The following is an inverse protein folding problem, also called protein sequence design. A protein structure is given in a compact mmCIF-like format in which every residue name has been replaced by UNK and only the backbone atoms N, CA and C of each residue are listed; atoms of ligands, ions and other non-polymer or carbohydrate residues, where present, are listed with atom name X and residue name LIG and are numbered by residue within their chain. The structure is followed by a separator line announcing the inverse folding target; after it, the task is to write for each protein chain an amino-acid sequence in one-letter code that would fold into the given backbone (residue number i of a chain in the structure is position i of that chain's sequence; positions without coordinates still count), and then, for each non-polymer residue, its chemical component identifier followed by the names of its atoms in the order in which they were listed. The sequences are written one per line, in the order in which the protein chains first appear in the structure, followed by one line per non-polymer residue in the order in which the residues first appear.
data_IF_954297759839
#
_entry.id   IF_954297759839
#
_cell.length_a   1.000
_cell.length_b   1.000
_cell.length_c   1.000
_cell.angle_alpha   90.00
_cell.angle_beta   90.00
_cell.angle_gamma   90.00
#
_symmetry.space_group_name_H-M   'P 1'
#
loop_
_entity.id
_entity.type
_entity.pdbx_description
1 polymer ?
#
# COMPACT_ATOMS: atom_id res chain seq x y z
N UNK A 1 38.50 22.27 17.30
CA UNK A 1 37.57 23.25 18.11
C UNK A 1 35.98 22.60 17.46
N UNK A 2 35.66 21.97 19.33
CA UNK A 2 34.38 21.35 18.88
C UNK A 2 33.19 22.28 18.24
N UNK A 3 32.37 22.37 17.36
CA UNK A 3 31.37 22.85 17.23
C UNK A 3 30.29 22.80 18.07
N UNK A 4 29.60 23.79 18.73
CA UNK A 4 28.78 23.61 19.46
C UNK A 4 27.32 23.18 19.08
N UNK A 5 26.92 21.97 19.34
CA UNK A 5 25.63 21.65 19.13
C UNK A 5 24.34 22.36 19.23
N UNK A 6 23.99 22.49 18.27
CA UNK A 6 22.52 23.61 17.97
C UNK A 6 21.49 23.27 19.28
N UNK A 7 21.26 24.13 20.26
CA UNK A 7 20.04 23.87 20.97
C UNK A 7 19.01 23.51 20.60
N UNK A 8 18.96 22.50 20.87
CA UNK A 8 17.46 22.08 20.58
C UNK A 8 17.28 20.94 19.65
N UNK A 9 18.55 20.31 19.38
CA UNK A 9 18.93 18.84 18.40
C UNK A 9 18.55 17.68 19.33
N UNK A 10 17.85 16.70 18.72
CA UNK A 10 17.60 15.49 19.62
C UNK A 10 18.74 14.52 19.07
N UNK A 11 19.07 14.83 17.84
CA UNK A 11 20.26 13.92 17.08
C UNK A 11 21.29 14.67 16.08
N UNK A 12 22.66 14.56 16.71
CA UNK A 12 23.77 15.15 16.17
C UNK A 12 24.78 14.15 15.50
N UNK A 13 25.03 14.36 14.32
CA UNK A 13 25.75 14.20 13.77
C UNK A 13 27.55 15.02 13.59
N UNK A 14 28.56 14.66 13.63
CA UNK A 14 29.75 15.24 13.16
C UNK A 14 30.45 14.81 12.61
N UNK A 15 31.07 15.10 11.41
CA UNK A 15 31.87 14.55 10.47
C UNK A 15 31.89 12.64 10.56
N UNK A 16 30.36 12.43 10.37
CA UNK A 16 30.08 10.99 9.99
C UNK A 16 30.66 10.42 8.80
N UNK A 17 31.66 9.68 8.77
CA UNK A 17 31.39 8.76 7.46
C UNK A 17 31.12 7.55 7.77
N UNK A 18 30.90 6.24 7.46
CA UNK A 18 30.57 4.90 7.40
C UNK A 18 31.20 4.54 5.96
N UNK A 19 32.09 3.38 6.15
CA UNK A 19 32.34 2.37 5.44
C UNK A 19 32.32 0.93 5.62
N UNK A 20 31.99 0.52 4.33
CA UNK A 20 31.97 -1.08 4.33
C UNK A 20 33.31 -2.29 4.59
N UNK A 21 33.06 -3.18 4.85
CA UNK A 21 34.45 -3.90 4.91
C UNK A 21 35.00 -4.42 4.00
N UNK A 22 34.53 -4.24 2.19
CA UNK A 22 34.82 -4.56 1.52
C UNK A 22 35.97 -3.27 0.72
N UNK A 23 35.72 -1.76 1.57
CA UNK A 23 36.16 -0.61 1.51
C UNK A 23 35.60 0.51 0.88
N UNK A 24 33.94 -0.06 0.36
CA UNK A 24 33.38 1.10 -0.08
C UNK A 24 33.13 2.19 0.81
N UNK A 25 33.17 3.40 0.63
CA UNK A 25 32.78 4.61 1.59
C UNK A 25 31.00 4.89 1.02
N UNK A 26 30.26 4.78 2.01
CA UNK A 26 28.58 5.37 1.71
C UNK A 26 28.93 6.39 2.10
N UNK A 27 29.22 6.89 3.58
CA UNK A 27 29.37 8.37 3.85
C UNK A 27 30.74 8.92 4.02
N UNK A 28 31.07 10.28 3.78
CA UNK A 28 31.67 10.76 3.71
C UNK A 28 32.08 12.18 4.22
N UNK A 29 32.07 12.22 5.82
CA UNK A 29 32.07 13.52 6.82
C UNK A 29 30.62 14.13 6.71
N UNK A 30 29.71 13.55 7.15
CA UNK A 30 28.44 13.82 7.43
C UNK A 30 28.08 14.18 8.24
N UNK A 31 27.08 16.06 8.06
CA UNK A 31 27.22 16.84 9.51
C UNK A 31 25.31 16.84 9.60
N UNK A 32 24.51 16.41 9.85
CA UNK A 32 23.55 16.48 10.55
C UNK A 32 23.11 16.80 11.78
N UNK A 33 22.03 17.62 12.02
CA UNK A 33 21.12 18.12 13.32
C UNK A 33 19.80 17.60 12.89
N UNK A 34 18.71 16.79 13.72
CA UNK A 34 17.43 16.54 13.33
C UNK A 34 17.22 17.54 15.23
N UNK A 35 15.94 17.91 15.01
CA UNK A 35 14.82 18.39 15.94
C UNK A 35 13.64 17.78 16.01
N UNK A 36 12.87 18.64 17.29
CA UNK A 36 11.48 17.86 16.99
C UNK A 36 10.49 18.60 15.75
N UNK A 37 11.50 19.07 14.29
CA UNK A 37 10.47 18.46 13.51
C UNK A 37 10.59 17.75 12.41
N UNK A 38 9.15 16.69 12.29
CA UNK A 38 9.14 15.71 11.42
C UNK A 38 10.13 15.98 9.99
N UNK A 39 11.04 15.18 10.15
CA UNK A 39 12.34 14.80 9.35
C UNK A 39 12.50 13.99 8.51
N UNK A 40 12.51 13.99 6.91
CA UNK A 40 12.25 12.41 6.04
C UNK A 40 13.88 12.49 5.47
N UNK A 41 14.22 11.15 5.45
CA UNK A 41 15.43 11.12 4.92
C UNK A 41 15.29 10.52 3.66
N UNK A 42 15.42 10.83 2.91
CA UNK A 42 14.79 10.60 0.92
C UNK A 42 16.02 10.45 -0.27
N UNK A 43 15.60 9.59 -0.84
CA UNK A 43 16.86 9.65 -1.95
C UNK A 43 16.67 8.07 -2.62
N UNK A 44 17.31 7.51 -3.86
CA UNK A 44 16.80 6.48 -4.22
C UNK A 44 17.06 5.63 -3.52
N UNK A 45 16.88 4.01 -3.85
CA UNK A 45 16.59 3.02 -3.19
C UNK A 45 18.20 2.34 -3.14
N UNK A 46 18.95 1.79 -2.26
CA UNK A 46 20.61 1.38 -2.11
C UNK A 46 21.00 2.48 -1.86
N UNK A 47 20.56 3.91 -2.14
CA UNK A 47 21.89 4.63 -1.35
C UNK A 47 22.40 5.45 -0.02
N UNK A 48 21.75 4.16 1.08
CA UNK A 48 22.11 4.14 2.32
C UNK A 48 21.21 4.49 3.38
N UNK A 49 19.98 4.93 2.95
CA UNK A 49 19.11 5.71 4.13
C UNK A 49 18.76 4.52 5.29
N UNK A 50 18.89 3.34 5.09
CA UNK A 50 18.58 2.59 5.92
C UNK A 50 20.04 2.41 6.72
N UNK A 51 21.05 2.33 6.26
CA UNK A 51 22.06 2.82 6.67
C UNK A 51 22.15 3.58 7.96
N UNK A 52 21.57 4.70 7.41
CA UNK A 52 21.97 5.60 8.01
C UNK A 52 21.12 6.11 9.26
N UNK A 53 19.84 5.85 9.29
CA UNK A 53 18.82 5.20 9.97
C UNK A 53 19.53 4.42 11.39
N UNK A 54 20.11 3.16 10.91
CA UNK A 54 20.56 2.42 11.82
C UNK A 54 22.07 3.28 12.57
N UNK A 55 22.69 4.40 11.90
CA UNK A 55 23.92 4.75 12.69
C UNK A 55 23.21 5.71 13.54
N UNK A 56 22.17 6.25 13.25
CA UNK A 56 21.44 7.49 14.32
C UNK A 56 20.58 6.85 15.09
N UNK A 57 20.08 5.00 15.12
CA UNK A 57 19.91 4.23 16.49
C UNK A 57 20.77 3.71 17.16
N UNK A 58 22.35 3.76 16.91
CA UNK A 58 23.23 3.08 17.02
C UNK A 58 23.46 1.47 17.11
N UNK A 59 22.52 0.90 16.08
CA UNK A 59 22.81 -0.26 15.61
C UNK A 59 24.09 -0.44 15.07
N UNK A 60 24.68 0.43 14.47
CA UNK A 60 25.73 0.38 14.25
C UNK A 60 26.97 1.16 14.44
N UNK A 61 28.26 1.00 13.99
CA UNK A 61 29.37 2.37 14.74
C UNK A 61 29.73 3.17 13.55
N UNK A 62 29.77 4.10 13.63
CA UNK A 62 30.60 5.04 12.43
C UNK A 62 31.92 4.67 12.14
N UNK A 63 32.16 4.79 10.96
CA UNK A 63 33.70 4.89 10.92
C UNK A 63 34.54 5.64 11.37
N UNK A 64 34.52 6.65 11.34
CA UNK A 64 34.97 8.00 11.52
C UNK A 64 33.80 9.05 12.07
N UNK A 65 34.32 10.22 12.85
CA UNK A 65 33.13 10.80 13.39
C UNK A 65 32.27 10.61 14.94
N UNK A 66 31.32 11.69 15.38
CA UNK A 66 30.25 11.35 16.53
C UNK A 66 29.22 11.17 16.23
N UNK A 67 28.29 10.67 16.58
CA UNK A 67 26.83 10.89 16.86
C UNK A 67 26.07 10.66 18.03
N UNK A 68 25.59 12.06 18.40
CA UNK A 68 24.90 12.63 19.78
C UNK A 68 23.82 12.15 19.71
N UNK A 69 23.30 11.83 20.82
CA UNK A 69 21.70 11.49 20.87
C UNK A 69 21.39 11.95 22.12
N UNK A 70 20.93 13.19 22.61
CA UNK A 70 19.86 13.72 23.49
C UNK A 70 18.36 13.17 24.08
N UNK A 71 17.97 12.39 23.34
CA UNK A 71 16.60 11.25 23.66
C UNK A 71 16.88 9.89 23.28
N UNK A 72 16.14 9.00 23.78
CA UNK A 72 16.21 7.77 23.50
C UNK A 72 15.85 7.36 21.68
N UNK A 73 16.50 6.75 21.18
CA UNK A 73 16.43 6.90 19.42
C UNK A 73 15.82 5.23 19.11
N UNK A 74 14.35 4.90 19.00
CA UNK A 74 14.16 3.45 18.67
C UNK A 74 14.21 3.67 17.17
N UNK A 75 14.96 2.38 16.34
CA UNK A 75 14.57 2.35 14.96
C UNK A 75 13.77 0.96 14.93
N UNK A 76 12.95 1.29 13.94
CA UNK A 76 11.82 0.32 13.55
C UNK A 76 12.51 -0.14 12.18
N UNK A 77 13.23 -1.48 12.22
CA UNK A 77 13.59 -2.14 11.09
C UNK A 77 12.79 -2.32 9.82
N UNK A 78 13.36 -2.46 8.66
CA UNK A 78 12.53 -2.78 7.50
C UNK A 78 11.87 -4.26 7.48
N UNK A 79 13.03 -5.11 7.70
CA UNK A 79 12.95 -6.34 8.34
C UNK A 79 13.08 -6.73 9.45
N UNK A 80 13.19 -7.42 10.41
CA UNK A 80 13.62 -8.03 11.33
C UNK A 80 14.14 -9.62 11.30
N UNK A 81 15.20 -9.91 11.15
CA UNK A 81 15.90 -10.67 11.20
C UNK A 81 16.49 -10.88 12.65
N UNK A 82 16.24 -11.88 13.52
CA UNK A 82 16.59 -12.49 14.86
C UNK A 82 17.17 -14.08 14.78
N UNK A 83 18.28 -14.32 15.02
CA UNK A 83 19.21 -15.55 15.17
C UNK A 83 18.52 -16.49 15.97
N UNK A 84 17.22 -17.17 16.01
CA UNK A 84 16.77 -18.07 17.03
C UNK A 84 15.84 -18.83 16.56
N UNK A 85 15.98 -19.26 15.61
CA UNK A 85 15.03 -19.82 14.81
C UNK A 85 14.81 -21.52 14.86
N UNK A 86 15.96 -22.17 15.89
CA UNK A 86 15.89 -23.83 16.29
C UNK A 86 14.98 -23.79 16.98
N UNK A 87 14.58 -22.92 18.07
CA UNK A 87 13.86 -23.44 19.59
C UNK A 87 12.15 -23.17 19.92
N UNK A 88 11.80 -22.27 18.75
CA UNK A 88 10.68 -22.01 18.50
C UNK A 88 10.39 -22.11 17.31
N UNK A 89 9.40 -22.89 16.15
CA UNK A 89 9.45 -22.65 15.13
C UNK A 89 8.40 -21.54 14.93
N UNK A 90 8.75 -20.38 14.62
CA UNK A 90 7.34 -19.50 14.25
C UNK A 90 7.33 -19.31 12.79
N UNK A 91 5.76 -19.52 12.61
CA UNK A 91 5.75 -19.31 11.36
C UNK A 91 6.10 -17.86 10.40
N UNK A 92 5.47 -17.62 9.45
CA UNK A 92 5.93 -16.75 8.65
C UNK A 92 4.72 -15.26 9.06
N UNK A 93 4.24 -16.31 9.28
CA UNK A 93 2.92 -15.14 9.41
C UNK A 93 2.94 -14.48 11.14
N UNK A 94 3.50 -15.35 11.99
CA UNK A 94 4.00 -14.79 13.14
C UNK A 94 5.40 -13.76 13.51
N UNK A 95 6.30 -13.87 12.38
CA UNK A 95 7.16 -12.98 12.31
C UNK A 95 6.80 -11.79 11.35
N UNK A 96 5.74 -11.63 10.36
CA UNK A 96 5.24 -10.64 9.84
C UNK A 96 4.51 -9.74 10.86
N UNK A 97 3.86 -10.14 12.28
CA UNK A 97 2.60 -9.71 12.45
C UNK A 97 1.75 -10.58 12.03
N UNK A 98 1.16 -11.23 10.80
CA UNK A 98 0.46 -11.05 9.96
C UNK A 98 -0.39 -12.34 10.43
N UNK A 99 -0.26 -12.99 11.76
CA UNK A 99 -0.89 -14.37 12.33
C UNK A 99 -2.53 -13.64 12.57
N UNK A 100 -2.61 -12.65 12.94
CA UNK A 100 -3.71 -11.95 13.34
C UNK A 100 -4.80 -11.29 12.35
N UNK A 101 -4.02 -10.99 11.34
CA UNK A 101 -4.92 -10.39 10.21
C UNK A 101 -5.33 -11.69 9.34
N UNK A 102 -4.39 -12.94 9.18
CA UNK A 102 -4.23 -14.05 8.51
C UNK A 102 -5.76 -14.99 9.03
N UNK A 103 -5.47 -15.48 10.85
CA UNK A 103 -6.37 -15.83 11.08
C UNK A 103 -7.67 -15.67 11.16
N UNK A 104 -7.79 -14.07 11.07
CA UNK A 104 -8.92 -13.13 10.83
C UNK A 104 -9.68 -13.27 9.56
N UNK A 105 -8.38 -13.81 8.16
CA UNK A 105 -8.96 -13.80 7.00
C UNK A 105 -9.26 -15.14 6.91
N UNK A 106 -9.10 -16.17 7.52
CA UNK A 106 -9.27 -17.73 7.96
C UNK A 106 -10.97 -17.63 8.45
N UNK A 107 -11.31 -17.00 9.75
CA UNK A 107 -11.88 -17.29 10.50
C UNK A 107 -13.10 -16.44 9.65
N UNK A 108 -13.09 -15.72 8.93
CA UNK A 108 -14.42 -14.67 7.82
C UNK A 108 -14.30 -15.78 6.93
N UNK A 109 -13.78 -16.54 6.36
CA UNK A 109 -13.96 -17.35 5.33
C UNK A 109 -14.81 -18.36 6.08
N UNK A 110 -14.31 -19.23 7.02
CA UNK A 110 -15.24 -19.50 7.72
C UNK A 110 -17.08 -19.47 7.86
N UNK A 111 -17.08 -18.15 8.05
CA UNK A 111 -18.40 -17.60 8.20
C UNK A 111 -18.16 -17.09 10.07
N UNK A 112 -17.10 -16.83 10.46
CA UNK A 112 -16.84 -16.94 12.38
C UNK A 112 -15.83 -15.76 12.53
N UNK A 113 -16.40 -14.76 11.54
CA UNK A 113 -15.14 -13.46 12.19
C UNK A 113 -15.60 -12.60 12.94
N UNK A 114 -15.36 -12.41 14.24
CA UNK A 114 -15.26 -11.20 14.97
C UNK A 114 -14.93 -10.06 14.67
N UNK A 115 -15.62 -8.85 15.20
CA UNK A 115 -15.59 -7.52 15.12
C UNK A 115 -14.00 -6.82 14.73
N UNK A 116 -13.05 -7.58 15.62
CA UNK A 116 -11.61 -7.37 15.70
C UNK A 116 -10.75 -7.71 14.42
N UNK A 117 -11.43 -8.54 14.25
CA UNK A 117 -10.86 -9.20 13.23
C UNK A 117 -11.09 -8.30 11.77
N UNK A 118 -11.86 -7.78 11.20
CA UNK A 118 -11.70 -6.74 10.42
C UNK A 118 -10.55 -5.58 10.43
N UNK A 119 -10.51 -4.73 11.93
CA UNK A 119 -9.24 -4.34 12.84
C UNK A 119 -7.80 -4.80 12.10
N UNK A 120 -7.42 -5.91 11.45
CA UNK A 120 -6.51 -6.48 11.90
C UNK A 120 -6.33 -6.79 10.11
N UNK A 121 -8.25 -7.09 9.17
CA UNK A 121 -7.84 -6.84 7.96
C UNK A 121 -6.99 -5.23 7.36
N UNK A 122 -7.59 -4.76 7.67
CA UNK A 122 -7.13 -2.95 7.40
C UNK A 122 -7.76 -3.07 6.12
N UNK A 123 -6.65 -1.90 4.78
CA UNK A 123 -7.44 -1.86 3.68
C UNK A 123 -7.21 -2.85 2.57
N UNK A 124 -7.44 -4.02 2.63
CA UNK A 124 -7.44 -5.23 1.93
C UNK A 124 -8.72 -6.20 2.00
N UNK A 125 -9.82 -5.50 2.09
CA UNK A 125 -11.26 -6.06 2.55
C UNK A 125 -11.40 -6.80 1.37
N UNK A 126 -11.44 -6.49 0.78
CA UNK A 126 -12.01 -6.86 -0.76
C UNK A 126 -11.69 -8.14 -1.43
N UNK A 127 -10.72 -8.50 -1.67
CA UNK A 127 -9.74 -9.83 -2.04
C UNK A 127 -10.30 -10.45 -1.78
N UNK A 128 -9.94 -11.16 -0.50
CA UNK A 128 -11.12 -12.61 -0.24
C UNK A 128 -12.56 -12.67 -0.75
N UNK A 129 -13.11 -11.67 -0.84
CA UNK A 129 -14.46 -11.31 -1.20
C UNK A 129 -14.57 -11.75 -2.86
N UNK A 130 -13.44 -10.78 -3.78
CA UNK A 130 -13.16 -11.46 -5.08
C UNK A 130 -13.04 -12.61 -5.59
N UNK A 131 -12.26 -13.15 -4.56
CA UNK A 131 -11.82 -14.71 -4.96
C UNK A 131 -12.65 -15.40 -4.71
N UNK A 132 -13.98 -15.22 -3.58
CA UNK A 132 -15.11 -16.01 -2.95
C UNK A 132 -16.25 -15.95 -4.50
N UNK A 133 -16.16 -14.78 -4.55
CA UNK A 133 -17.19 -14.40 -5.72
C UNK A 133 -16.70 -14.85 -6.92
N UNK A 134 -15.32 -14.81 -7.18
CA UNK A 134 -15.36 -15.79 -8.45
C UNK A 134 -15.22 -17.14 -8.71
N UNK A 135 -15.04 -17.75 -7.59
CA UNK A 135 -15.07 -19.68 -7.28
C UNK A 135 -16.69 -19.63 -7.30
N UNK A 136 -17.45 -18.99 -6.61
CA UNK A 136 -19.11 -19.49 -6.16
C UNK A 136 -19.24 -18.76 -8.03
N UNK A 137 -18.91 -17.97 -8.80
CA UNK A 137 -19.36 -18.16 -10.11
C UNK A 137 -19.03 -18.92 -11.32
N UNK A 138 -17.88 -19.97 -10.59
CA UNK A 138 -17.80 -20.76 -11.23
C UNK A 138 -18.21 -22.70 -10.61
N UNK A 139 -18.93 -22.17 -9.80
CA UNK A 139 -19.94 -23.14 -8.61
C UNK A 139 -18.64 -24.15 -7.69
N UNK A 140 -17.77 -23.67 -7.73
CA UNK A 140 -16.43 -24.26 -6.61
C UNK A 140 -16.73 -24.24 -5.43
N UNK A 141 -17.27 -25.56 -4.14
CA UNK A 141 -17.36 -25.56 -3.03
C UNK A 141 -16.63 -24.49 -2.25
N UNK A 142 -16.49 -24.53 -1.04
CA UNK A 142 -15.73 -23.45 -0.27
C UNK A 142 -14.15 -23.70 0.31
N UNK A 143 -13.99 -25.39 0.57
CA UNK A 143 -13.33 -26.42 0.06
C UNK A 143 -12.00 -26.49 -1.03
N UNK A 144 -12.92 -26.49 -1.75
CA UNK A 144 -12.06 -26.81 -3.42
C UNK A 144 -10.70 -26.26 -3.54
N UNK A 145 -10.46 -25.36 -2.68
CA UNK A 145 -8.67 -24.18 -2.41
C UNK A 145 -8.35 -24.29 -1.14
N UNK A 146 -6.83 -24.62 -1.39
CA UNK A 146 -6.40 -24.58 0.05
C UNK A 146 -6.09 -22.59 -0.26
N UNK A 147 -5.98 -21.55 0.79
CA UNK A 147 -5.67 -20.52 1.02
C UNK A 147 -4.07 -20.09 1.03
N UNK A 148 -3.54 -19.21 0.93
CA UNK A 148 -1.75 -19.05 1.14
C UNK A 148 -1.83 -17.51 0.76
N UNK A 149 -1.51 -16.62 2.36
CA UNK A 149 -1.21 -15.55 2.14
C UNK A 149 0.26 -15.49 2.25
N UNK A 150 0.68 -14.75 0.99
CA UNK A 150 2.01 -14.23 0.62
C UNK A 150 1.84 -12.72 -0.02
N UNK A 151 3.10 -11.92 0.84
CA UNK A 151 3.38 -10.53 0.24
C UNK A 151 3.50 -10.62 -1.30
N UNK A 152 3.12 -9.71 -2.16
CA UNK A 152 2.84 -9.92 -3.45
C UNK A 152 4.46 -10.42 -4.33
N UNK A 153 5.35 -9.66 -4.06
CA UNK A 153 7.09 -10.09 -4.25
C UNK A 153 6.89 -11.79 -4.28
N UNK A 154 6.72 -12.17 -2.57
CA UNK A 154 6.87 -13.56 -2.98
C UNK A 154 5.87 -14.40 -3.18
N UNK A 155 4.68 -14.05 -3.74
CA UNK A 155 3.82 -14.70 -4.25
C UNK A 155 3.76 -14.89 -5.85
N UNK A 156 4.40 -13.47 -6.33
CA UNK A 156 5.25 -13.95 -7.67
C UNK A 156 5.99 -15.38 -7.73
N UNK A 157 7.08 -15.15 -6.94
CA UNK A 157 7.69 -15.91 -7.03
C UNK A 157 7.23 -17.78 -6.80
N UNK A 158 6.35 -17.38 -5.64
CA UNK A 158 5.03 -18.80 -5.67
C UNK A 158 4.72 -19.51 -6.81
N UNK A 159 4.30 -18.56 -7.33
CA UNK A 159 3.68 -18.67 -8.75
C UNK A 159 4.29 -19.34 -9.81
N UNK A 160 5.36 -18.26 -9.71
CA UNK A 160 6.66 -18.92 -11.07
C UNK A 160 7.41 -20.00 -10.44
N UNK A 161 7.66 -20.73 -9.33
CA UNK A 161 8.02 -22.33 -8.52
C UNK A 161 7.15 -22.98 -8.74
N UNK A 162 5.72 -22.66 -9.01
CA UNK A 162 4.58 -23.77 -8.93
C UNK A 162 4.17 -24.06 -7.32
N UNK A 163 4.70 -23.55 -6.27
CA UNK A 163 4.53 -23.53 -5.42
C UNK A 163 2.86 -22.86 -4.74
N UNK A 164 2.35 -22.28 -5.74
CA UNK A 164 1.12 -22.33 -5.89
C UNK A 164 0.33 -22.04 -7.21
N UNK A 165 -0.70 -22.20 -7.25
CA UNK A 165 -1.50 -22.67 -9.03
C UNK A 165 -1.85 -21.29 -9.50
N UNK A 166 -2.58 -20.40 -8.53
CA UNK A 166 -3.30 -19.16 -8.61
C UNK A 166 -3.17 -18.35 -7.58
N UNK A 167 -3.22 -16.71 -8.08
CA UNK A 167 -3.16 -15.80 -7.15
C UNK A 167 -3.94 -14.43 -7.56
N UNK A 168 -4.99 -14.52 -6.66
CA UNK A 168 -5.79 -13.39 -6.39
C UNK A 168 -5.07 -11.82 -6.95
N UNK A 169 -5.01 -10.98 -7.41
CA UNK A 169 -4.29 -9.77 -7.14
C UNK A 169 -4.68 -8.55 -7.80
N UNK A 170 -3.94 -7.38 -7.78
CA UNK A 170 -4.71 -6.15 -8.22
C UNK A 170 -3.31 -5.48 -9.06
N UNK A 171 -3.64 -4.47 -9.99
CA UNK A 171 -2.31 -3.77 -11.05
C UNK A 171 -1.53 -3.03 -9.75
N UNK A 172 -0.52 -2.92 -9.74
CA UNK A 172 0.76 -3.19 -11.10
C UNK A 172 0.86 -4.89 -11.41
N UNK A 173 0.48 -5.79 -10.46
CA UNK A 173 0.94 -7.07 -10.44
C UNK A 173 0.42 -8.00 -11.14
N UNK A 174 -0.82 -8.00 -11.79
CA UNK A 174 -1.67 -8.59 -12.67
C UNK A 174 -0.84 -7.98 -13.77
N UNK A 175 -0.52 -6.90 -14.31
CA UNK A 175 0.02 -6.15 -15.75
C UNK A 175 1.36 -6.78 -16.11
N UNK A 176 2.00 -6.87 -14.81
CA UNK A 176 3.61 -7.46 -14.73
C UNK A 176 3.39 -8.98 -14.73
N UNK A 177 2.66 -9.56 -14.26
CA UNK A 177 2.88 -11.26 -13.93
C UNK A 177 2.53 -11.77 -15.56
N UNK A 178 1.67 -10.98 -16.58
CA UNK A 178 1.21 -11.30 -17.37
C UNK A 178 1.93 -10.74 -18.75
N UNK A 179 2.68 -9.59 -18.28
CA UNK A 179 3.12 -9.38 -19.77
C UNK A 179 4.55 -10.06 -19.52
N UNK A 180 5.31 -10.53 -18.73
CA UNK A 180 6.29 -11.33 -18.22
C UNK A 180 6.23 -12.53 -18.84
N UNK A 181 5.09 -13.34 -19.16
CA UNK A 181 4.50 -14.66 -20.14
C UNK A 181 4.36 -15.30 -18.57
N UNK A 182 4.52 -14.73 -17.47
CA UNK A 182 4.51 -15.68 -16.42
C UNK A 182 3.21 -16.34 -15.82
N UNK A 183 2.39 -15.56 -15.77
CA UNK A 183 0.96 -16.08 -15.50
C UNK A 183 -0.17 -15.69 -16.76
N UNK A 184 -1.41 -15.62 -16.21
CA UNK A 184 -2.61 -15.33 -17.06
C UNK A 184 -4.20 -15.26 -16.20
N UNK A 185 -4.32 -13.64 -16.53
CA UNK A 185 -6.02 -13.82 -15.84
C UNK A 185 -6.80 -15.21 -16.26
N UNK A 186 -7.04 -15.64 -14.99
CA UNK A 186 -8.32 -16.59 -14.85
C UNK A 186 -9.69 -16.10 -15.19
N UNK A 187 -9.89 -15.02 -14.06
CA UNK A 187 -10.99 -14.38 -13.80
C UNK A 187 -10.40 -12.84 -13.28
N UNK A 188 -11.57 -12.22 -13.92
CA UNK A 188 -11.17 -10.71 -13.41
C UNK A 188 -12.36 -10.11 -12.90
N UNK A 189 -12.44 -9.16 -12.18
CA UNK A 189 -13.10 -8.13 -11.17
C UNK A 189 -14.18 -7.59 -11.68
N UNK A 190 -14.25 -7.83 -13.39
CA UNK A 190 -15.35 -7.37 -14.25
C UNK A 190 -16.66 -7.88 -14.13
N UNK A 191 -17.69 -6.90 -13.63
CA UNK A 191 -19.25 -8.05 -13.32
C UNK A 191 -18.96 -8.32 -11.87
N UNK A 192 -18.46 -8.62 -11.41
CA UNK A 192 -18.38 -9.05 -10.02
C UNK A 192 -18.47 -7.99 -8.92
N UNK A 193 -18.19 -6.91 -9.04
CA UNK A 193 -18.62 -6.02 -7.98
C UNK A 193 -18.49 -4.42 -9.05
N UNK A 194 -18.76 -3.55 -8.40
CA UNK A 194 -18.81 -2.13 -9.59
C UNK A 194 -17.77 -1.36 -9.81
N UNK A 195 -16.50 -1.24 -9.11
CA UNK A 195 -15.53 -0.91 -9.22
C UNK A 195 -15.52 0.76 -9.01
N UNK A 196 -16.57 1.23 -8.08
CA UNK A 196 -16.28 2.81 -7.90
C UNK A 196 -15.35 3.05 -6.84
N UNK A 197 -15.15 4.15 -7.19
CA UNK A 197 -14.00 5.01 -6.11
C UNK A 197 -14.44 6.30 -6.11
N UNK A 198 -13.83 6.84 -4.92
CA UNK A 198 -14.37 8.33 -4.62
C UNK A 198 -13.48 9.40 -4.27
N UNK A 199 -13.89 10.45 -4.55
CA UNK A 199 -12.68 12.07 -4.15
C UNK A 199 -13.68 12.05 -2.78
N UNK A 200 -12.97 11.93 -1.71
CA UNK A 200 -13.53 12.68 -0.12
C UNK A 200 -12.81 14.02 -0.25
N UNK A 201 -13.53 14.37 0.66
CA UNK A 201 -13.46 15.72 1.63
C UNK A 201 -14.00 15.62 2.81
N UNK A 202 -13.31 16.52 3.93
CA UNK A 202 -14.44 16.80 5.04
C UNK A 202 -15.26 17.66 5.33
N UNK A 203 -16.13 17.88 5.97
CA UNK A 203 -17.25 18.57 5.75
C UNK A 203 -16.71 19.87 5.88
N UNK A 204 -15.83 20.54 6.75
CA UNK A 204 -15.46 21.56 6.62
C UNK A 204 -14.36 22.34 5.93
N UNK A 205 -13.92 21.89 4.81
CA UNK A 205 -13.22 21.57 3.16
C UNK A 205 -14.12 21.88 2.23
N UNK A 206 -15.33 21.16 2.27
CA UNK A 206 -16.20 21.42 1.40
C UNK A 206 -17.18 22.72 2.09
N UNK A 207 -17.71 23.04 3.19
CA UNK A 207 -18.19 24.16 3.75
C UNK A 207 -17.19 26.09 3.08
N UNK A 208 -15.64 25.75 3.88
CA UNK A 208 -14.77 26.49 3.71
C UNK A 208 -14.50 26.96 2.29
N UNK A 209 -14.00 25.53 1.25
CA UNK A 209 -13.30 25.78 0.21
C UNK A 209 -14.04 25.32 -1.12
N UNK A 210 -15.05 25.67 -1.29
CA UNK A 210 -16.05 24.62 -2.31
C UNK A 210 -15.27 25.23 -3.84
N UNK A 211 -15.44 26.29 -3.99
CA UNK A 211 -14.70 26.65 -5.05
C UNK A 211 -13.69 26.35 -5.48
N UNK A 212 -12.21 26.76 -4.89
CA UNK A 212 -11.33 25.28 -4.87
C UNK A 212 -11.55 24.32 -5.03
N UNK A 213 -12.06 23.00 -4.66
CA UNK A 213 -12.62 22.27 -4.60
C UNK A 213 -12.90 21.78 -5.92
N UNK A 214 -13.68 22.52 -6.58
CA UNK A 214 -14.84 22.81 -7.82
C UNK A 214 -13.47 22.59 -8.80
N UNK A 215 -12.66 23.66 -8.62
CA UNK A 215 -11.31 23.73 -9.89
C UNK A 215 -10.54 22.61 -9.93
N UNK A 216 -10.58 22.38 -8.78
CA UNK A 216 -9.51 21.05 -8.41
C UNK A 216 -10.42 19.58 -8.95
N UNK A 217 -11.54 19.39 -8.89
CA UNK A 217 -12.22 18.39 -9.67
C UNK A 217 -12.42 18.72 -11.01
N UNK A 218 -12.17 19.87 -11.86
CA UNK A 218 -12.83 19.94 -13.35
C UNK A 218 -11.13 20.04 -13.88
N UNK A 219 -9.86 20.51 -13.06
CA UNK A 219 -8.56 19.83 -13.23
C UNK A 219 -8.66 18.65 -13.34
N UNK A 220 -8.85 17.85 -12.78
CA UNK A 220 -8.42 15.88 -12.31
C UNK A 220 -9.53 15.22 -13.64
N UNK A 221 -10.74 16.11 -13.53
CA UNK A 221 -11.91 15.49 -14.72
C UNK A 221 -11.29 15.64 -16.08
N UNK A 222 -10.12 16.69 -16.57
CA UNK A 222 -9.81 16.93 -17.71
C UNK A 222 -8.00 16.32 -17.70
N UNK A 223 -7.67 16.19 -16.60
CA UNK A 223 -6.35 15.28 -17.16
C UNK A 223 -7.05 13.78 -16.66
N UNK A 224 -7.61 13.29 -16.40
CA UNK A 224 -7.54 12.00 -17.01
C UNK A 224 -8.53 11.59 -18.48
N UNK A 225 -9.32 12.90 -18.63
CA UNK A 225 -9.75 12.58 -20.35
C UNK A 225 -8.29 12.83 -21.40
N UNK A 226 -7.35 13.48 -20.77
CA UNK A 226 -5.96 13.96 -21.71
C UNK A 226 -5.90 12.56 -21.60
N UNK A 227 -5.28 11.82 -20.50
CA UNK A 227 -4.52 10.71 -19.99
C UNK A 227 -5.15 9.83 -21.04
N UNK A 228 -6.59 9.03 -21.23
CA UNK A 228 -6.69 8.35 -22.12
C UNK A 228 -6.79 8.79 -23.72
N UNK A 229 -7.02 10.19 -23.85
CA UNK A 229 -6.41 10.35 -25.60
C UNK A 229 -4.80 9.97 -25.55
N UNK A 230 -4.01 9.97 -24.63
CA UNK A 230 -2.38 10.07 -24.84
C UNK A 230 -2.16 8.99 -24.19
N UNK A 231 -2.51 7.98 -24.34
CA UNK A 231 -2.10 6.50 -23.48
C UNK A 231 -0.64 6.29 -23.53
N UNK A 232 -0.17 6.38 -25.01
CA UNK A 232 1.19 6.30 -24.88
C UNK A 232 2.52 7.08 -23.83
N UNK A 233 1.87 8.41 -24.09
CA UNK A 233 2.45 9.37 -23.30
C UNK A 233 2.57 8.91 -21.67
N UNK A 234 1.27 9.25 -21.16
CA UNK A 234 0.27 8.94 -20.41
C UNK A 234 1.43 7.53 -19.58
N UNK A 235 1.57 6.43 -20.33
CA UNK A 235 1.72 4.85 -19.81
C UNK A 235 3.64 5.15 -19.37
N UNK A 236 3.80 6.23 -20.29
CA UNK A 236 5.35 5.88 -20.00
C UNK A 236 6.00 6.67 -18.88
N UNK A 237 5.29 7.77 -18.77
CA UNK A 237 5.39 8.85 -17.63
C UNK A 237 5.02 7.67 -16.03
N UNK A 238 3.28 6.80 -16.42
CA UNK A 238 3.46 6.33 -15.62
C UNK A 238 4.26 4.78 -14.63
N UNK A 239 5.10 4.60 -15.92
CA UNK A 239 6.26 3.12 -16.03
C UNK A 239 7.45 3.72 -15.01
N UNK A 240 7.77 5.03 -15.34
CA UNK A 240 8.46 5.90 -14.89
C UNK A 240 8.86 5.95 -13.20
N UNK A 241 7.61 6.57 -12.76
CA UNK A 241 6.82 7.54 -11.30
C UNK A 241 6.81 5.56 -10.87
N UNK A 242 6.03 4.79 -11.32
CA UNK A 242 6.55 3.47 -10.81
C UNK A 242 7.33 2.57 -10.25
N UNK A 243 7.79 2.57 -11.31
CA UNK A 243 9.41 1.66 -11.56
C UNK A 243 9.28 0.51 -12.24
N UNK A 244 8.32 0.32 -13.32
CA UNK A 244 7.88 -0.84 -14.43
C UNK A 244 7.90 -1.19 -15.38
N UNK A 245 8.37 -1.93 -16.69
CA UNK A 245 8.28 -2.34 -17.79
C UNK A 245 7.17 -1.68 -17.95
N UNK A 246 7.51 -0.64 -19.46
CA UNK A 246 6.44 0.38 -19.86
C UNK A 246 5.35 -0.56 -20.42
N UNK A 247 5.81 -1.81 -20.96
CA UNK A 247 4.50 -2.65 -21.40
C UNK A 247 3.54 -2.95 -20.07
N UNK A 248 4.05 -3.07 -19.10
CA UNK A 248 2.94 -3.39 -17.84
C UNK A 248 1.78 -2.12 -17.52
N UNK A 249 3.11 -1.02 -17.33
CA UNK A 249 2.22 -0.23 -17.14
C UNK A 249 1.48 0.62 -17.89
N UNK A 250 1.49 0.50 -19.49
CA UNK A 250 0.64 0.55 -20.82
C UNK A 250 -0.96 -0.33 -20.61
N UNK A 251 -0.53 -1.58 -20.19
CA UNK A 251 -1.58 -2.97 -20.09
C UNK A 251 -2.43 -2.15 -18.87
N UNK A 252 -1.49 -1.95 -17.80
CA UNK A 252 -2.78 -1.87 -16.44
C UNK A 252 -3.35 -0.85 -16.67
N UNK A 253 -3.16 0.81 -17.28
CA UNK A 253 -3.82 1.66 -17.60
C UNK A 253 -4.69 1.57 -18.63
N UNK A 254 -4.67 0.82 -19.72
CA UNK A 254 -5.98 0.44 -20.45
C UNK A 254 -6.78 -0.12 -19.82
N UNK A 255 -6.33 -1.65 -19.20
CA UNK A 255 -7.38 -2.10 -18.68
C UNK A 255 -7.90 -1.09 -17.79
N UNK A 256 -7.69 -0.38 -17.05
CA UNK A 256 -8.26 0.07 -15.50
C UNK A 256 -9.42 1.03 -16.44
N UNK A 257 -9.02 1.20 -17.64
CA UNK A 257 -10.47 1.89 -18.22
C UNK A 257 -11.17 3.05 -17.48
N UNK A 258 -10.69 3.99 -16.32
CA UNK A 258 -11.45 4.88 -15.42
C UNK A 258 -12.21 5.94 -16.09
N UNK A 259 -12.94 6.05 -15.63
CA UNK A 259 -13.75 7.55 -15.66
C UNK A 259 -14.42 7.96 -14.77
N UNK A 260 -14.70 8.95 -15.07
CA UNK A 260 -14.95 9.95 -13.65
C UNK A 260 -17.06 9.67 -13.95
N UNK A 261 -17.96 9.91 -12.80
CA UNK A 261 -19.15 9.83 -13.22
C UNK A 261 -19.80 10.53 -12.16
N UNK A 262 -21.40 11.50 -12.20
CA UNK A 262 -21.40 12.13 -11.23
C UNK A 262 -22.34 11.31 -10.43
N UNK A 263 -22.33 11.78 -9.25
CA UNK A 263 -22.98 11.14 -8.18
C UNK A 263 -24.51 11.36 -8.57
N UNK A 264 -24.90 10.13 -8.61
CA UNK A 264 -26.49 10.28 -9.24
C UNK A 264 -26.82 9.08 -8.50
N UNK A 265 -28.51 8.97 -8.32
CA UNK A 265 -28.89 7.75 -7.60
C UNK A 265 -28.22 6.67 -8.03
N UNK A 266 -28.00 6.09 -9.15
CA UNK A 266 -27.35 4.96 -9.71
C UNK A 266 -26.04 4.40 -8.77
N UNK A 267 -24.93 4.99 -8.27
CA UNK A 267 -23.75 5.56 -7.63
C UNK A 267 -24.32 5.19 -6.55
N UNK A 268 -24.96 6.30 -6.00
CA UNK A 268 -25.53 5.91 -4.43
C UNK A 268 -26.46 4.26 -3.96
N UNK A 269 -26.74 4.15 -5.01
CA UNK A 269 -27.52 2.96 -4.57
C UNK A 269 -26.33 1.88 -5.03
N UNK A 270 -25.40 1.66 -5.63
CA UNK A 270 -24.10 1.08 -5.34
C UNK A 270 -23.37 0.96 -4.37
N UNK A 271 -23.28 1.57 -3.87
CA UNK A 271 -22.35 2.26 -2.77
C UNK A 271 -23.14 1.71 -1.45
N UNK A 272 -24.74 1.92 -1.50
CA UNK A 272 -25.58 1.32 -0.55
C UNK A 272 -25.66 0.18 -0.31
N UNK A 273 -25.42 -0.69 -1.33
CA UNK A 273 -25.71 -2.07 -1.66
C UNK A 273 -24.21 -2.67 -0.87
N UNK A 274 -22.99 -1.81 -1.08
CA UNK A 274 -22.11 -1.97 -0.10
C UNK A 274 -21.79 -1.88 1.28
N UNK A 275 -22.53 -0.95 1.73
CA UNK A 275 -23.38 -0.28 3.08
C UNK A 275 -23.47 -1.99 3.66
N UNK A 276 -24.66 -2.14 2.94
CA UNK A 276 -25.69 -3.02 3.41
C UNK A 276 -25.22 -4.66 3.86
N UNK A 277 -24.45 -4.57 2.78
CA UNK A 277 -23.31 -6.26 2.71
C UNK A 277 -22.20 -6.18 3.76
N UNK A 278 -21.65 -4.82 4.16
CA UNK A 278 -20.81 -4.73 5.20
C UNK A 278 -21.72 -4.78 6.53
N UNK A 279 -22.60 -4.11 6.64
CA UNK A 279 -23.93 -4.52 8.17
C UNK A 279 -24.21 -6.28 7.73
N UNK A 280 -24.43 -6.85 7.09
CA UNK A 280 -24.59 -8.39 7.17
C UNK A 280 -23.38 -9.27 7.32
N UNK A 281 -22.43 -8.49 7.22
CA UNK A 281 -21.22 -9.21 6.97
C UNK A 281 -20.82 -9.09 9.10
N UNK A 282 -21.26 -8.06 9.51
CA UNK A 282 -21.01 -7.52 11.06
C UNK A 282 -19.18 -6.43 11.03
N UNK A 283 -19.30 -6.51 9.56
CA UNK A 283 -17.70 -5.20 9.34
C UNK A 283 -18.76 -3.24 9.80
N UNK A 284 -19.88 -3.39 9.72
CA UNK A 284 -20.39 -2.47 10.17
C UNK A 284 -21.37 -3.02 11.42
N UNK A 285 -21.14 -2.21 12.29
CA UNK A 285 -21.79 -2.79 13.75
C UNK A 285 -23.37 -2.10 14.04
N UNK A 286 -23.55 -0.38 12.58
CA UNK A 286 -24.78 -0.08 12.97
C UNK A 286 -25.59 -0.18 11.35
N UNK A 287 -26.47 -0.07 10.90
CA UNK A 287 -26.83 0.42 9.51
C UNK A 287 -26.10 1.69 9.20
N UNK A 288 -25.72 2.00 7.80
CA UNK A 288 -25.33 3.31 7.13
C UNK A 288 -25.93 3.74 6.15
N UNK A 289 -26.92 5.09 6.50
CA UNK A 289 -27.23 5.81 5.19
C UNK A 289 -25.67 6.57 4.05
N UNK A 290 -25.73 5.81 2.99
CA UNK A 290 -24.82 6.70 2.29
C UNK A 290 -25.21 7.61 1.66
N UNK A 291 -26.24 8.11 1.48
CA UNK A 291 -26.97 9.47 1.02
C UNK A 291 -26.58 10.58 1.98
N UNK A 292 -26.13 10.53 3.20
CA UNK A 292 -25.23 11.66 3.86
C UNK A 292 -23.95 11.38 3.99
N UNK A 293 -23.28 10.92 3.36
CA UNK A 293 -22.01 10.85 3.03
C UNK A 293 -21.71 11.33 1.77
N UNK A 294 -22.39 11.99 0.67
CA UNK A 294 -22.56 12.36 -0.95
C UNK A 294 -22.48 13.75 -0.59
N UNK A 295 -21.77 14.59 -1.33
CA UNK A 295 -22.50 16.35 -1.77
C UNK A 295 -22.47 16.15 -3.41
N UNK A 296 -23.72 16.65 -3.97
CA UNK A 296 -24.12 16.01 -5.01
C UNK A 296 -23.44 17.85 -5.95
N UNK A 297 -23.18 18.55 -5.34
CA UNK A 297 -23.01 19.76 -5.25
C UNK A 297 -21.52 19.97 -6.00
N UNK A 298 -21.17 19.13 -6.36
CA UNK A 298 -20.06 19.28 -7.76
C UNK A 298 -20.21 18.45 -8.69
N UNK A 299 -20.64 19.45 -9.35
CA UNK A 299 -20.82 18.63 -11.06
C UNK A 299 -19.30 18.44 -12.02
N UNK A 300 -19.37 17.42 -12.99
CA UNK A 300 -18.53 17.47 -13.52
C UNK A 300 -18.04 18.33 -14.59
N UNK A 301 -19.22 19.10 -14.66
CA UNK A 301 -19.38 20.14 -16.02
C UNK A 301 -18.49 21.49 -15.86
#
# INVERSE_FOLDING_TARGET
MAAATPTGALVALHHVSFRFDDGVTLFDSLDLSIDRTPTGIVGRNGIGKSQLAQLIAGRCAPSTGTIERHTPVVYVAQQHDDGNAAANPRTVSQVAALDAPLGALARLADGRAEPHDFDLIGDRWDLAERLRAALDAAGLPPDAVSFRFLPPADTMLALATGSIDAWATWEPYTALAETSGRARVLVSGRGLWSGLSYIAATDAAIASKRDVLHDFLRRVVRAQAWSYRHADAYSAALARIIGIPPAAAKLQFERRNTRWLPIDATVIAEQQRTADFYLKAGLLRQPLDVRTTFDPGFPLA
#
